data_IF_304555294422
#
_entry.id   IF_304555294422
#
_cell.length_a   1.000
_cell.length_b   1.000
_cell.length_c   1.000
_cell.angle_alpha   90.00
_cell.angle_beta   90.00
_cell.angle_gamma   90.00
#
_symmetry.space_group_name_H-M   'P 1'
#
loop_
_entity.id
_entity.type
_entity.pdbx_description
1 polymer ?
#
# COMPACT_ATOMS: atom_id res chain seq x y z
N UNK A 1 0.61 52.68 2.87
CA UNK A 1 1.71 51.82 2.72
C UNK A 1 1.57 51.18 0.67
N UNK A 2 2.96 51.46 1.14
CA UNK A 2 2.93 51.71 -0.80
C UNK A 2 2.56 50.12 -1.30
N UNK A 3 1.75 50.34 -2.89
CA UNK A 3 1.27 49.46 -3.52
C UNK A 3 2.14 48.03 -3.51
N UNK A 4 3.43 48.34 -3.65
CA UNK A 4 4.39 47.48 -3.95
C UNK A 4 4.30 46.43 -2.88
N UNK A 5 4.37 46.60 -1.46
CA UNK A 5 4.23 46.20 0.15
C UNK A 5 3.09 44.87 -0.20
N UNK A 6 1.81 45.66 -0.75
CA UNK A 6 0.24 45.00 -0.92
C UNK A 6 0.19 44.02 -1.93
N UNK A 7 1.18 44.20 -3.12
CA UNK A 7 1.08 43.58 -3.84
C UNK A 7 2.01 41.92 -3.97
N UNK A 8 3.21 42.33 -2.76
CA UNK A 8 4.02 41.59 -2.48
C UNK A 8 3.49 40.43 -1.08
N UNK A 9 2.86 41.13 -0.47
CA UNK A 9 2.34 40.44 0.30
C UNK A 9 0.64 39.44 -0.21
N UNK A 10 0.44 39.84 -1.21
CA UNK A 10 -0.60 39.43 -2.35
C UNK A 10 0.27 38.38 -2.66
N UNK A 11 1.15 38.24 -3.31
CA UNK A 11 1.62 37.15 -4.05
C UNK A 11 2.26 36.10 -3.20
N UNK A 12 2.74 36.21 -2.04
CA UNK A 12 3.21 35.05 -1.21
C UNK A 12 2.19 34.46 -0.55
N UNK A 13 0.64 35.35 -0.15
CA UNK A 13 -0.87 34.52 -0.01
C UNK A 13 -0.80 33.95 -0.86
N UNK A 14 -0.71 34.00 -1.80
CA UNK A 14 -0.97 33.04 -3.38
C UNK A 14 0.03 31.22 -3.62
N UNK A 15 1.42 31.69 -3.22
CA UNK A 15 1.94 30.48 -3.24
C UNK A 15 2.19 29.57 -1.93
N UNK A 16 1.50 29.66 -1.31
CA UNK A 16 0.91 28.49 -0.26
C UNK A 16 0.29 27.32 -0.01
N UNK A 17 -0.75 27.17 -1.45
CA UNK A 17 -1.60 26.14 -1.68
C UNK A 17 -0.56 25.48 -2.66
N UNK A 18 0.21 24.97 -2.24
CA UNK A 18 1.00 23.34 -2.72
C UNK A 18 -0.17 22.36 -2.95
N UNK A 19 -1.43 22.01 -3.40
CA UNK A 19 -2.50 21.21 -3.76
C UNK A 19 -1.50 20.17 -4.76
N UNK A 20 -1.72 18.88 -3.88
CA UNK A 20 -1.36 17.26 -4.87
C UNK A 20 -2.42 17.51 -5.58
N UNK A 21 -1.80 17.35 -7.44
CA UNK A 21 -2.31 17.19 -8.64
C UNK A 21 -3.12 15.32 -8.18
N UNK A 22 -4.72 15.50 -9.28
CA UNK A 22 -5.01 14.42 -9.12
C UNK A 22 -4.26 13.40 -9.74
N UNK A 23 -4.36 12.22 -9.85
CA UNK A 23 -3.84 11.14 -10.87
C UNK A 23 -4.46 11.08 -12.11
N UNK A 24 -6.31 11.12 -11.64
CA UNK A 24 -6.81 10.55 -12.84
C UNK A 24 -6.62 9.18 -13.40
N UNK A 25 -5.80 8.35 -13.13
CA UNK A 25 -5.77 7.24 -13.41
C UNK A 25 -6.58 6.08 -13.13
N UNK A 26 -7.25 4.99 -14.24
CA UNK A 26 -8.26 3.70 -13.63
C UNK A 26 -7.81 2.89 -12.03
N UNK A 27 -8.63 3.26 -11.48
CA UNK A 27 -8.29 2.24 -10.27
C UNK A 27 -8.71 0.40 -10.32
N UNK A 28 -7.51 0.09 -10.32
CA UNK A 28 -7.05 -1.43 -10.36
C UNK A 28 -8.19 -2.00 -9.67
N UNK A 29 -8.44 -3.49 -10.21
CA UNK A 29 -8.95 -4.79 -9.22
C UNK A 29 -8.24 -5.71 -9.24
N UNK A 30 -8.10 -5.98 -7.90
CA UNK A 30 -7.38 -7.03 -7.35
C UNK A 30 -8.09 -7.85 -7.27
N UNK A 31 -7.55 -9.53 -7.60
CA UNK A 31 -8.18 -10.98 -7.35
C UNK A 31 -6.82 -11.93 -6.47
N UNK A 32 -7.19 -12.31 -5.51
CA UNK A 32 -5.89 -12.79 -4.74
C UNK A 32 -6.19 -14.25 -5.69
N UNK A 33 -4.71 -14.76 -5.35
CA UNK A 33 -4.68 -16.44 -6.01
C UNK A 33 -4.33 -17.58 -5.45
N UNK A 34 -3.01 -17.06 -4.40
CA UNK A 34 -2.23 -17.90 -3.34
C UNK A 34 -1.60 -17.31 -2.66
N UNK A 35 -0.70 -17.51 -1.50
CA UNK A 35 0.53 -17.43 -0.76
C UNK A 35 1.35 -18.37 -0.61
N UNK A 36 2.21 -18.20 -0.36
CA UNK A 36 3.61 -19.25 -0.38
C UNK A 36 4.63 -18.37 0.85
N UNK A 37 4.73 -19.30 1.98
CA UNK A 37 5.84 -18.84 2.65
C UNK A 37 6.66 -18.44 2.43
N UNK A 38 7.43 -17.89 3.25
CA UNK A 38 9.12 -17.38 3.25
C UNK A 38 9.96 -17.71 4.16
N UNK A 39 11.47 -18.36 4.15
CA UNK A 39 11.46 -19.09 5.04
C UNK A 39 12.79 -18.02 5.95
N UNK A 40 12.11 -18.38 7.77
CA UNK A 40 12.92 -17.42 8.56
C UNK A 40 12.17 -16.45 8.91
N UNK A 41 11.10 -16.04 8.95
CA UNK A 41 9.85 -15.00 9.35
C UNK A 41 8.61 -15.27 9.19
N UNK A 42 7.75 -14.55 9.57
CA UNK A 42 6.38 -14.21 9.24
C UNK A 42 6.38 -13.43 7.75
N UNK A 43 6.80 -14.07 6.78
CA UNK A 43 6.26 -13.20 5.51
C UNK A 43 6.06 -14.23 4.20
N UNK A 44 4.93 -13.46 3.50
CA UNK A 44 4.65 -14.94 2.36
C UNK A 44 5.04 -14.04 0.83
N UNK A 45 5.20 -14.88 0.03
CA UNK A 45 5.06 -14.57 -0.99
C UNK A 45 3.79 -14.77 -1.41
N UNK A 46 3.03 -13.37 -1.96
CA UNK A 46 1.40 -13.49 -2.36
C UNK A 46 1.70 -13.47 -3.66
N UNK A 47 0.69 -13.96 -4.38
CA UNK A 47 0.17 -14.21 -5.97
C UNK A 47 -0.98 -13.79 -6.20
N UNK A 48 -1.43 -12.35 -6.88
CA UNK A 48 -2.42 -12.15 -7.51
C UNK A 48 -2.82 -11.13 -8.62
N UNK A 49 -3.52 -11.05 -9.18
CA UNK A 49 -3.87 -10.67 -10.57
C UNK A 49 -4.63 -8.85 -10.66
N UNK A 50 -3.76 -7.83 -11.56
CA UNK A 50 -4.56 -7.12 -11.38
C UNK A 50 -5.41 -6.73 -13.00
N UNK A 51 -6.14 -6.06 -13.22
CA UNK A 51 -7.00 -5.72 -14.58
C UNK A 51 -6.46 -5.00 -15.14
N UNK A 52 -5.67 -3.81 -14.55
CA UNK A 52 -4.50 -2.77 -14.58
C UNK A 52 -3.31 -3.29 -14.61
N UNK A 53 -2.29 -2.92 -15.71
CA UNK A 53 -0.45 -2.32 -15.79
C UNK A 53 -0.58 -1.71 -14.37
N UNK A 54 -0.09 -2.16 -13.33
CA UNK A 54 0.38 -1.51 -12.01
C UNK A 54 1.48 -0.58 -12.23
N UNK A 55 2.38 -1.11 -13.11
CA UNK A 55 3.67 -0.73 -13.39
C UNK A 55 3.76 0.64 -14.64
N UNK A 56 2.56 0.33 -15.00
CA UNK A 56 1.92 1.97 -16.15
C UNK A 56 1.20 2.87 -15.62
N UNK A 57 0.52 2.81 -14.10
CA UNK A 57 -0.38 3.64 -13.79
C UNK A 57 -0.05 4.68 -13.91
N UNK A 58 1.57 5.20 -13.47
CA UNK A 58 2.10 6.28 -13.11
C UNK A 58 2.79 6.83 -14.10
N UNK A 59 3.33 5.83 -15.04
CA UNK A 59 4.14 6.01 -16.60
C UNK A 59 3.64 6.92 -17.39
N UNK A 60 2.28 7.44 -17.57
CA UNK A 60 1.85 8.35 -18.58
C UNK A 60 1.62 9.69 -17.74
N UNK A 61 2.11 9.59 -16.61
CA UNK A 61 1.99 11.43 -15.65
C UNK A 61 3.55 11.65 -16.14
N UNK A 62 2.83 13.42 -16.23
CA UNK A 62 4.23 14.23 -16.76
C UNK A 62 5.44 14.24 -15.63
N UNK A 63 6.40 14.63 -15.80
CA UNK A 63 7.47 14.65 -14.74
C UNK A 63 7.75 13.72 -13.79
N UNK A 64 6.78 12.38 -13.86
CA UNK A 64 6.87 11.86 -12.90
C UNK A 64 8.04 10.95 -12.03
N UNK A 65 9.30 11.62 -11.56
CA UNK A 65 10.06 11.16 -10.39
C UNK A 65 9.87 10.55 -9.56
N UNK A 66 10.78 9.21 -8.91
CA UNK A 66 10.29 8.22 -8.05
C UNK A 66 8.56 7.78 -7.58
N UNK A 67 8.78 6.59 -8.27
CA UNK A 67 7.41 6.10 -8.34
C UNK A 67 7.54 5.18 -6.77
N UNK A 68 7.50 5.45 -5.81
CA UNK A 68 7.05 4.48 -4.19
C UNK A 68 6.00 3.35 -5.27
N UNK A 69 5.97 1.80 -4.97
CA UNK A 69 4.70 1.43 -4.77
C UNK A 69 5.19 -0.14 -4.15
N UNK A 70 3.61 -0.19 -3.52
CA UNK A 70 3.94 -1.47 -2.69
C UNK A 70 2.73 -1.82 -2.71
N UNK A 71 2.52 -2.96 -1.81
CA UNK A 71 0.88 -3.50 -1.01
C UNK A 71 0.99 -3.48 0.00
N UNK A 72 -0.10 -2.83 0.38
CA UNK A 72 -0.47 -2.46 1.49
C UNK A 72 -1.39 -3.17 2.16
N UNK A 73 -1.48 -3.84 3.40
CA UNK A 73 -2.28 -4.64 4.31
C UNK A 73 -2.50 -4.40 5.44
N UNK A 74 -3.84 -4.37 5.74
CA UNK A 74 -4.05 -3.86 7.32
C UNK A 74 -4.28 -5.18 8.27
N UNK A 75 -4.02 -5.16 9.37
CA UNK A 75 -4.18 -5.95 10.65
C UNK A 75 -5.40 -5.74 11.40
N UNK A 76 -5.58 -4.59 11.50
CA UNK A 76 -6.76 -3.81 11.71
C UNK A 76 -8.03 -4.28 11.69
N UNK A 77 -9.27 -3.69 12.81
CA UNK A 77 -10.49 -4.55 12.07
C UNK A 77 -11.00 -3.30 10.82
N UNK A 78 -11.31 -2.45 11.47
CA UNK A 78 -11.53 -1.37 10.49
C UNK A 78 -10.49 -0.39 10.08
N UNK A 79 -9.92 -0.88 9.16
CA UNK A 79 -8.77 0.09 8.36
C UNK A 79 -9.09 1.45 7.57
N UNK A 80 -8.35 2.06 8.00
CA UNK A 80 -7.98 3.32 7.47
C UNK A 80 -6.70 3.68 6.09
N UNK A 81 -7.17 3.12 4.88
CA UNK A 81 -5.94 3.68 3.81
C UNK A 81 -6.03 4.85 3.34
N UNK A 82 -5.05 5.77 4.39
CA UNK A 82 -4.97 7.16 3.87
C UNK A 82 -3.31 7.45 3.68
N UNK A 83 -2.92 8.60 3.19
CA UNK A 83 -1.36 9.15 3.14
C UNK A 83 -1.05 9.81 4.40
N UNK A 84 -1.83 10.21 5.41
CA UNK A 84 -2.01 10.89 6.67
C UNK A 84 -2.46 10.05 7.79
N UNK A 85 -2.63 7.97 7.51
CA UNK A 85 -2.97 7.76 8.60
C UNK A 85 -1.99 6.37 8.66
N UNK A 86 -1.73 6.30 10.19
CA UNK A 86 -0.98 5.49 9.75
C UNK A 86 -1.80 4.25 10.77
N UNK A 87 -1.19 3.12 10.07
CA UNK A 87 -1.93 1.95 10.27
C UNK A 87 -1.07 1.21 11.54
N UNK A 88 -1.16 0.98 12.64
CA UNK A 88 -0.71 0.54 13.33
C UNK A 88 -0.27 -1.27 13.29
N UNK A 89 -0.79 -1.27 12.74
CA UNK A 89 -0.42 -3.39 12.32
C UNK A 89 -1.33 -3.29 11.53
N UNK A 90 0.02 -3.78 10.36
CA UNK A 90 0.35 -4.03 8.95
C UNK A 90 1.22 -4.94 8.37
N UNK A 91 0.79 -5.39 6.97
CA UNK A 91 1.46 -6.11 6.14
C UNK A 91 2.12 -4.91 5.03
N UNK A 92 3.13 -5.20 4.92
CA UNK A 92 3.98 -4.07 3.97
C UNK A 92 4.89 -5.26 3.05
N UNK A 93 4.37 -4.70 1.26
CA UNK A 93 5.33 -5.45 0.33
C UNK A 93 5.68 -5.16 -1.02
N UNK A 94 7.00 -5.42 -1.37
CA UNK A 94 7.42 -4.92 -2.50
C UNK A 94 6.54 -4.92 -3.74
N UNK A 95 6.27 -4.60 -5.31
CA UNK A 95 5.34 -5.31 -5.78
C UNK A 95 6.47 -6.07 -7.38
N UNK A 96 6.13 -6.79 -7.92
CA UNK A 96 7.01 -7.53 -8.86
C UNK A 96 5.57 -8.24 -10.14
N UNK A 97 6.28 -7.47 -11.13
CA UNK A 97 5.01 -8.63 -12.30
C UNK A 97 6.02 -9.95 -12.72
N UNK A 98 5.46 -10.70 -12.62
CA UNK A 98 5.72 -11.40 -13.20
C UNK A 98 4.93 -12.93 -14.24
N UNK A 99 4.30 -12.09 -14.64
CA UNK A 99 3.67 -12.41 -15.98
C UNK A 99 2.48 -12.32 -16.55
N UNK A 100 1.30 -12.91 -16.73
CA UNK A 100 0.08 -12.74 -16.97
C UNK A 100 -0.57 -13.90 -16.96
N UNK A 101 -2.38 -13.90 -16.34
CA UNK A 101 -2.55 -15.03 -16.43
C UNK A 101 -4.07 -14.63 -16.62
N UNK A 102 -5.07 -15.05 -17.48
CA UNK A 102 -6.35 -15.38 -17.73
C UNK A 102 -6.10 -14.11 -18.25
N UNK A 103 -5.56 -13.55 -18.93
CA UNK A 103 -5.79 -11.69 -19.49
C UNK A 103 -5.04 -10.79 -18.74
N UNK A 104 -5.27 -10.97 -16.93
CA UNK A 104 -5.02 -10.07 -16.28
C UNK A 104 -3.31 -10.06 -16.22
N UNK A 105 -2.57 -9.02 -15.70
CA UNK A 105 -1.51 -8.86 -15.03
C UNK A 105 -1.09 -9.67 -13.69
N UNK A 106 -0.11 -10.62 -13.66
CA UNK A 106 -0.18 -11.67 -12.37
C UNK A 106 1.35 -10.51 -11.80
N UNK A 107 1.33 -10.70 -10.32
CA UNK A 107 2.09 -9.75 -9.96
C UNK A 107 2.56 -10.97 -8.65
N UNK A 108 3.90 -10.54 -8.17
CA UNK A 108 4.46 -11.46 -6.79
C UNK A 108 4.70 -10.15 -5.83
N UNK A 109 3.89 -10.70 -4.53
CA UNK A 109 4.73 -9.39 -3.67
C UNK A 109 5.20 -10.13 -2.92
N UNK A 110 6.67 -9.57 -1.61
CA UNK A 110 7.09 -10.44 -0.70
C UNK A 110 6.26 -9.38 0.47
N UNK A 111 5.56 -9.63 1.07
CA UNK A 111 4.41 -9.20 2.26
C UNK A 111 5.10 -9.79 3.59
N UNK A 112 5.91 -8.70 4.39
CA UNK A 112 5.95 -9.05 5.62
C UNK A 112 5.48 -8.07 6.44
N UNK A 113 4.75 -8.62 8.09
CA UNK A 113 4.05 -8.09 9.00
C UNK A 113 5.09 -7.44 10.61
N UNK A 114 4.35 -6.30 10.03
CA UNK A 114 4.77 -5.39 11.24
C UNK A 114 3.85 -5.11 12.16
N UNK A 115 4.23 -4.21 12.99
CA UNK A 115 3.48 -3.33 14.69
C UNK A 115 4.53 -1.91 14.40
N UNK A 116 3.98 -0.71 14.35
CA UNK A 116 4.43 0.52 14.83
C UNK A 116 4.75 0.34 15.94
N UNK A 117 6.16 0.84 16.16
CA UNK A 117 6.56 1.85 17.85
C UNK A 117 6.69 3.16 17.20
N UNK A 118 6.86 3.36 18.91
CA UNK A 118 7.40 4.87 18.81
C UNK A 118 6.20 6.15 18.72
N UNK A 119 4.91 5.81 18.64
CA UNK A 119 4.17 6.63 17.87
C UNK A 119 3.56 6.71 16.52
N UNK A 120 4.49 5.68 16.23
CA UNK A 120 4.60 5.82 14.19
C UNK A 120 5.65 6.01 14.02
N UNK A 121 6.88 6.04 14.30
CA UNK A 121 7.95 6.71 14.32
C UNK A 121 9.02 5.37 13.84
N UNK A 122 8.84 4.12 14.59
CA UNK A 122 9.68 2.84 14.06
C UNK A 122 8.40 2.01 13.61
N UNK A 123 8.89 0.84 13.59
CA UNK A 123 8.49 -0.60 13.46
C UNK A 123 9.51 -2.01 13.87
N UNK A 124 8.20 -2.59 14.11
CA UNK A 124 8.85 -4.27 14.32
C UNK A 124 7.95 -5.69 13.44
N UNK A 125 9.04 -6.06 12.88
CA UNK A 125 8.17 -7.68 13.04
C UNK A 125 7.54 -7.91 13.66
N UNK A 126 6.23 -8.75 13.53
CA UNK A 126 5.06 -9.26 14.54
C UNK A 126 5.86 -10.75 14.41
N UNK A 127 5.51 -11.36 15.87
CA UNK A 127 5.54 -12.93 15.99
C UNK A 127 4.08 -13.55 15.52
N UNK A 128 4.36 -15.27 15.82
CA UNK A 128 3.16 -15.71 15.35
C UNK A 128 2.20 -15.33 15.97
N UNK A 129 2.01 -15.17 17.47
CA UNK A 129 1.00 -15.13 18.20
C UNK A 129 0.69 -13.85 18.33
N UNK A 130 1.43 -12.74 18.10
CA UNK A 130 0.45 -11.35 17.51
C UNK A 130 0.37 -11.44 16.45
N UNK A 131 0.54 -12.37 15.20
CA UNK A 131 -0.07 -12.56 14.09
C UNK A 131 -1.76 -13.43 13.83
N UNK A 132 -1.02 -14.13 14.66
CA UNK A 132 -2.53 -15.17 15.47
C UNK A 132 -3.53 -14.05 16.06
N UNK A 133 -3.15 -13.67 16.96
CA UNK A 133 -4.53 -12.94 17.55
C UNK A 133 -5.16 -11.58 16.94
N UNK A 134 -4.01 -11.05 15.79
CA UNK A 134 -4.82 -10.18 14.75
C UNK A 134 -5.76 -10.74 13.90
N UNK A 135 -5.72 -11.86 14.06
CA UNK A 135 -6.42 -12.92 13.07
C UNK A 135 -7.12 -13.63 13.09
N UNK A 136 -7.19 -13.59 15.16
CA UNK A 136 -8.56 -13.98 15.55
C UNK A 136 -10.18 -13.97 15.20
N UNK A 137 -10.84 -14.42 14.86
CA UNK A 137 -11.86 -14.22 14.36
C UNK A 137 -12.35 -13.78 13.08
N UNK A 138 -11.33 -13.11 12.19
CA UNK A 138 -11.62 -12.72 11.42
C UNK A 138 -11.13 -13.68 9.57
N UNK A 139 -12.29 -13.32 8.80
CA UNK A 139 -12.11 -14.33 7.84
C UNK A 139 -11.22 -13.67 6.58
N UNK A 140 -10.55 -12.46 6.74
CA UNK A 140 -9.62 -12.23 5.64
C UNK A 140 -9.07 -10.51 6.53
N UNK A 141 -7.82 -10.46 5.63
CA UNK A 141 -6.78 -9.07 5.39
C UNK A 141 -7.03 -8.35 4.09
N UNK A 142 -7.67 -7.41 4.55
CA UNK A 142 -8.10 -6.21 3.85
C UNK A 142 -6.38 -5.74 2.85
N UNK A 143 -6.36 -5.84 1.87
CA UNK A 143 -4.88 -5.25 1.49
C UNK A 143 -5.00 -4.22 0.20
N UNK A 144 -4.16 -3.00 0.01
CA UNK A 144 -4.38 -2.19 -1.60
C UNK A 144 -2.86 -2.05 -2.01
N UNK A 145 -3.05 -1.85 -3.42
CA UNK A 145 -1.92 -1.60 -4.08
C UNK A 145 -1.77 0.11 -4.05
N UNK A 146 -0.52 0.59 -3.32
CA UNK A 146 -0.80 1.63 -2.77
C UNK A 146 0.79 2.45 -3.95
N UNK A 147 0.42 4.01 -4.61
CA UNK A 147 1.58 4.11 -5.03
C UNK A 147 1.48 5.93 -4.77
N UNK A 148 2.72 6.20 -4.86
CA UNK A 148 2.73 7.94 -5.00
C UNK A 148 4.05 8.37 -5.93
N UNK A 149 3.73 8.73 -6.59
CA UNK A 149 4.11 9.73 -7.16
C UNK A 149 4.55 11.67 -6.96
N UNK A 150 6.06 11.96 -7.43
CA UNK A 150 6.05 13.40 -6.58
C UNK A 150 4.93 14.30 -7.34
N UNK A 151 4.13 15.17 -6.68
CA UNK A 151 3.38 16.01 -7.52
C UNK A 151 2.36 15.81 -7.55
N UNK A 152 1.51 14.18 -6.89
CA UNK A 152 0.39 13.80 -7.27
C UNK A 152 -0.05 13.62 -6.17
N UNK A 153 -1.61 13.03 -5.80
CA UNK A 153 -2.23 12.22 -4.82
C UNK A 153 -1.69 10.92 -5.20
N UNK A 154 -1.51 10.06 -3.88
CA UNK A 154 -1.51 8.96 -3.80
C UNK A 154 -2.68 7.72 -4.34
N UNK A 155 -2.14 7.08 -5.00
CA UNK A 155 -3.35 5.74 -5.59
C UNK A 155 -3.34 4.76 -5.00
N UNK A 156 -4.49 4.89 -4.92
CA UNK A 156 -4.95 3.59 -4.00
C UNK A 156 -6.00 2.46 -4.95
N UNK A 157 -5.77 1.19 -4.81
CA UNK A 157 -6.48 0.21 -5.56
C UNK A 157 -8.17 -0.06 -4.86
N UNK A 158 -8.81 -0.56 -5.98
CA UNK A 158 -9.30 -1.29 -4.55
C UNK A 158 -9.40 -2.68 -4.38
N UNK A 159 -10.05 -2.54 -2.94
CA UNK A 159 -9.51 -3.86 -1.61
C UNK A 159 -9.25 -5.42 -2.48
N UNK A 160 -7.90 -5.83 -2.26
CA UNK A 160 -7.79 -6.74 -2.52
C UNK A 160 -7.72 -7.48 -0.93
N UNK A 161 -8.96 -8.37 -0.93
CA UNK A 161 -9.10 -9.59 0.78
C UNK A 161 -7.97 -10.49 0.39
N UNK A 162 -7.18 -10.91 1.31
CA UNK A 162 -6.31 -12.26 1.43
C UNK A 162 -6.99 -13.04 2.51
N UNK A 163 -7.45 -14.36 2.18
CA UNK A 163 -7.77 -15.31 3.02
C UNK A 163 -7.02 -15.50 4.54
N UNK A 164 -7.83 -14.79 5.61
CA UNK A 164 -7.12 -15.65 6.89
C UNK A 164 -6.30 -17.15 6.93
N UNK A 165 -7.46 -17.74 6.80
CA UNK A 165 -7.35 -19.42 6.52
C UNK A 165 -6.59 -19.65 5.79
N UNK A 166 -5.96 -19.13 4.66
CA UNK A 166 -5.03 -19.46 3.74
C UNK A 166 -3.49 -19.02 4.63
N UNK A 167 -3.47 -17.74 5.36
CA UNK A 167 -2.35 -17.50 5.24
C UNK A 167 -2.06 -17.88 7.01
N UNK A 168 -3.01 -18.44 8.41
CA UNK A 168 -2.75 -18.86 9.09
C UNK A 168 -2.01 -20.35 9.12
N UNK A 169 -2.00 -21.49 8.01
CA UNK A 169 -1.25 -22.30 7.81
C UNK A 169 0.17 -22.54 7.34
N UNK A 170 0.60 -21.24 7.18
CA UNK A 170 2.13 -20.61 6.31
C UNK A 170 3.02 -20.23 7.49
N UNK A 171 2.54 -19.93 8.69
CA UNK A 171 3.40 -19.63 9.58
C UNK A 171 4.58 -20.65 9.97
N UNK A 172 5.32 -19.97 10.26
CA UNK A 172 6.57 -21.59 10.61
C UNK A 172 6.13 -21.70 12.01
N UNK A 173 7.13 -23.18 12.17
CA UNK A 173 6.45 -24.04 13.20
C UNK A 173 7.13 -23.75 14.16
N UNK A 174 6.99 -23.73 15.71
CA UNK A 174 7.54 -23.15 16.47
C UNK A 174 8.23 -24.30 17.12
#
# INVERSE_FOLDING_TARGET
MSLIRVAAALLIALSCSACMKDHHQPIANLAYLRAEPEAGRISFNLFFTSDLDLDEVYSRLDGSGKIGQSLSCSLEHEPLFAMDHVIPLFGVGTLERVGRQQGRFLYRSSLHFAETTDEGRSERFIDQRRFNEALAGRTSVPCKVVMTAYGYRAYFSNTLMLPAAELLPLLPLQ
#
